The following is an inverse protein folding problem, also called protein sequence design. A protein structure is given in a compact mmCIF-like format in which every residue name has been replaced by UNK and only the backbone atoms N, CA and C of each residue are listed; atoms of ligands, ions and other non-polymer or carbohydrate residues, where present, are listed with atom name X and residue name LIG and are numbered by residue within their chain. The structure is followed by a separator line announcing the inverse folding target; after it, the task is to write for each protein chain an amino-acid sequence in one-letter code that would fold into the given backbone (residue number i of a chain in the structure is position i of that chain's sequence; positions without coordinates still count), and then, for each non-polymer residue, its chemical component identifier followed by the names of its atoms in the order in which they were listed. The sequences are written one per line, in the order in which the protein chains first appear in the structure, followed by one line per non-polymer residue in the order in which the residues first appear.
data_IF_861204454204
#
_entry.id   IF_861204454204
#
_cell.length_a   1.000
_cell.length_b   1.000
_cell.length_c   1.000
_cell.angle_alpha   90.00
_cell.angle_beta   90.00
_cell.angle_gamma   90.00
#
_symmetry.space_group_name_H-M   'P 1'
#
loop_
_entity.id
_entity.type
_entity.pdbx_description
1 polymer ?
#
# COMPACT_ATOMS: atom_id res chain seq x y z
N UNK A 1 -18.27 28.89 4.44
CA UNK A 1 -18.56 27.66 3.68
C UNK A 1 -18.75 26.51 5.46
N UNK A 2 -19.63 25.93 5.40
CA UNK A 2 -19.61 24.71 5.99
C UNK A 2 -18.79 23.61 5.60
N UNK A 3 -17.58 23.20 5.90
CA UNK A 3 -16.55 22.39 5.27
C UNK A 3 -17.38 21.72 6.49
N UNK A 4 -18.47 19.57 6.11
CA UNK A 4 -18.30 19.30 7.09
C UNK A 4 -17.52 17.85 7.31
N UNK A 5 -16.03 18.17 7.66
CA UNK A 5 -14.98 17.54 8.03
C UNK A 5 -14.50 17.16 9.33
N UNK A 6 -14.01 15.90 9.41
CA UNK A 6 -13.37 15.72 11.23
C UNK A 6 -12.04 15.55 11.38
N UNK A 7 -11.54 16.39 12.14
CA UNK A 7 -10.11 17.01 12.60
C UNK A 7 -9.57 16.15 13.77
N UNK A 8 -8.32 14.90 13.73
CA UNK A 8 -7.72 14.38 14.20
C UNK A 8 -6.59 15.22 14.55
N UNK A 9 -6.51 15.84 15.50
CA UNK A 9 -4.95 16.25 15.91
C UNK A 9 -4.21 14.96 16.67
N UNK A 10 -2.68 15.29 16.61
CA UNK A 10 -1.99 14.07 16.89
C UNK A 10 -0.43 14.94 16.75
N UNK A 11 0.13 14.07 17.11
CA UNK A 11 1.87 14.63 17.36
C UNK A 11 2.97 14.46 16.07
N UNK A 12 2.01 14.10 14.94
CA UNK A 12 2.17 14.32 13.70
C UNK A 12 3.07 15.82 13.15
N UNK A 13 4.07 16.00 12.17
CA UNK A 13 4.23 17.01 11.72
C UNK A 13 4.07 17.19 10.55
N UNK A 14 2.83 16.70 10.13
CA UNK A 14 2.56 16.97 8.17
C UNK A 14 0.89 17.42 8.86
N UNK A 15 0.05 18.00 7.72
CA UNK A 15 -1.25 17.42 7.69
C UNK A 15 -1.58 16.27 5.75
N UNK A 16 -2.09 15.85 6.66
CA UNK A 16 -2.81 14.83 5.18
C UNK A 16 -4.47 14.83 5.35
N UNK A 17 -4.94 14.67 4.09
CA UNK A 17 -6.49 14.69 3.83
C UNK A 17 -6.71 13.19 3.52
N UNK A 18 -7.86 12.19 3.91
CA UNK A 18 -8.33 11.33 3.79
C UNK A 18 -9.64 11.24 3.72
N UNK A 19 -10.13 10.50 2.59
CA UNK A 19 -11.42 10.17 2.42
C UNK A 19 -11.84 8.34 2.72
N UNK A 20 -12.81 8.61 4.00
CA UNK A 20 -13.14 7.68 4.10
C UNK A 20 -13.85 6.39 3.34
N UNK A 21 -14.13 4.88 3.96
CA UNK A 21 -15.24 4.19 2.54
C UNK A 21 -16.34 5.06 2.78
N UNK A 22 -16.64 5.53 3.82
CA UNK A 22 -18.28 6.50 3.52
C UNK A 22 -18.42 7.67 2.77
N UNK A 23 -17.30 8.07 2.13
CA UNK A 23 -17.22 9.23 1.55
C UNK A 23 -16.99 10.66 2.12
N UNK A 24 -16.75 10.64 4.07
CA UNK A 24 -16.19 11.59 5.01
C UNK A 24 -14.81 12.21 4.93
N UNK A 25 -14.90 13.55 4.43
CA UNK A 25 -13.09 13.97 4.29
C UNK A 25 -12.77 13.90 6.19
N UNK A 26 -11.79 13.25 5.87
CA UNK A 26 -10.83 13.20 7.64
C UNK A 26 -9.56 13.81 6.77
N UNK A 27 -9.81 15.18 8.32
CA UNK A 27 -8.30 15.56 7.93
C UNK A 27 -7.43 15.15 9.01
N UNK A 28 -6.24 14.58 9.43
CA UNK A 28 -5.05 14.66 10.31
C UNK A 28 -3.76 15.89 10.53
N UNK A 29 -3.92 16.39 11.94
CA UNK A 29 -3.22 17.68 11.42
C UNK A 29 -1.94 17.48 12.68
N UNK A 30 -0.94 18.42 13.01
CA UNK A 30 -0.54 18.62 14.32
C UNK A 30 -1.07 19.35 15.20
N UNK A 31 -1.22 18.89 16.35
CA UNK A 31 -1.93 19.58 17.56
C UNK A 31 -1.37 20.54 17.87
N UNK A 32 -0.62 21.68 17.38
CA UNK A 32 -0.55 22.88 17.25
C UNK A 32 -0.63 23.68 16.42
N UNK A 33 -0.98 23.42 15.26
CA UNK A 33 -1.33 24.11 14.04
C UNK A 33 -3.03 24.47 14.04
N UNK A 34 -2.84 25.97 13.32
CA UNK A 34 -4.03 26.79 13.46
C UNK A 34 -5.23 26.34 12.60
N UNK A 35 -6.23 26.15 13.14
CA UNK A 35 -7.69 26.18 12.45
C UNK A 35 -8.16 26.72 10.83
N UNK A 36 -7.24 28.01 10.98
CA UNK A 36 -7.11 28.39 9.71
C UNK A 36 -6.57 28.12 8.63
N UNK A 37 -4.81 27.30 8.83
CA UNK A 37 -4.39 26.74 8.21
C UNK A 37 -5.19 25.40 7.79
N UNK A 38 -5.49 24.76 8.58
CA UNK A 38 -6.20 23.61 8.37
C UNK A 38 -7.21 23.60 6.83
N UNK A 39 -7.94 24.84 7.22
CA UNK A 39 -9.14 25.10 6.46
C UNK A 39 -8.96 25.65 4.83
N UNK A 40 -7.43 26.63 5.12
CA UNK A 40 -6.80 27.03 3.81
C UNK A 40 -6.16 25.35 2.97
N UNK A 41 -5.67 24.58 3.80
CA UNK A 41 -5.17 23.51 2.95
C UNK A 41 -6.41 22.72 2.80
N UNK A 42 -7.47 22.23 3.20
CA UNK A 42 -8.75 21.92 2.38
C UNK A 42 -9.06 22.81 1.28
N UNK A 43 -9.51 24.21 1.43
CA UNK A 43 -9.75 24.67 -0.06
C UNK A 43 -8.91 24.59 -0.93
N UNK A 44 -7.41 24.88 -0.79
CA UNK A 44 -6.35 24.56 -1.71
C UNK A 44 -6.52 22.97 -2.47
N UNK A 45 -7.30 21.96 -2.40
CA UNK A 45 -7.03 20.68 -2.13
C UNK A 45 -8.97 20.33 -2.31
N UNK A 46 -9.78 21.24 -2.62
CA UNK A 46 -11.24 21.12 -2.92
C UNK A 46 -10.80 20.00 -4.20
N UNK A 47 -10.57 20.46 -5.22
CA UNK A 47 -11.20 19.46 -6.57
C UNK A 47 -10.20 18.27 -6.72
N UNK A 48 -9.38 17.90 -5.72
CA UNK A 48 -9.12 16.56 -5.23
C UNK A 48 -9.94 15.79 -4.54
N UNK A 49 -10.40 16.45 -3.18
CA UNK A 49 -11.34 16.04 -2.00
C UNK A 49 -12.82 15.57 -3.09
N UNK A 50 -13.08 16.49 -4.07
CA UNK A 50 -14.41 16.13 -4.76
C UNK A 50 -14.62 15.24 -5.57
N UNK A 51 -13.24 15.04 -6.47
CA UNK A 51 -12.56 14.09 -7.81
C UNK A 51 -13.01 12.27 -6.82
N UNK A 52 -12.35 12.63 -5.43
CA UNK A 52 -12.20 11.24 -4.52
C UNK A 52 -13.33 10.74 -4.49
N UNK A 53 -14.38 11.73 -3.59
CA UNK A 53 -15.89 11.55 -3.07
C UNK A 53 -16.54 10.99 -3.98
N UNK A 54 -16.31 11.94 -5.26
CA UNK A 54 -16.95 10.71 -6.57
C UNK A 54 -16.71 9.50 -7.06
N UNK A 55 -15.40 9.29 -6.79
CA UNK A 55 -14.69 7.92 -6.91
C UNK A 55 -15.20 6.80 -5.86
N UNK A 56 -15.34 7.46 -4.59
CA UNK A 56 -16.11 6.47 -3.86
C UNK A 56 -17.31 6.37 -4.00
N UNK A 57 -18.05 7.45 -3.83
CA UNK A 57 -19.52 6.96 -4.40
C UNK A 57 -19.59 5.70 -5.42
N UNK A 58 -19.37 6.18 -6.38
CA UNK A 58 -19.16 5.42 -7.98
C UNK A 58 -18.94 4.49 -7.52
N UNK A 59 -17.59 3.45 -6.69
CA UNK A 59 -17.31 2.52 -6.40
C UNK A 59 -18.39 2.36 -5.71
N UNK A 60 -18.99 2.47 -4.59
CA UNK A 60 -19.98 1.97 -4.11
C UNK A 60 -21.24 1.89 -4.49
N UNK A 61 -21.72 2.44 -5.66
CA UNK A 61 -23.00 2.67 -6.37
C UNK A 61 -22.84 1.38 -7.67
N UNK A 62 -21.75 1.19 -7.86
CA UNK A 62 -21.59 -0.07 -8.99
C UNK A 62 -21.33 -1.60 -8.24
N UNK A 63 -21.70 -1.85 -7.25
CA UNK A 63 -21.20 -3.08 -6.30
C UNK A 63 -20.02 -3.22 -5.99
N UNK A 64 -19.07 -2.46 -6.76
CA UNK A 64 -17.74 -3.05 -6.65
C UNK A 64 -17.34 -2.94 -4.87
N UNK A 65 -16.81 -3.61 -4.44
CA UNK A 65 -16.44 -3.97 -2.98
C UNK A 65 -17.39 -3.54 -2.15
N UNK A 66 -17.93 -3.94 -1.09
CA UNK A 66 -17.76 -3.61 0.49
C UNK A 66 -16.47 -3.62 1.05
N UNK A 67 -16.40 -2.70 1.76
CA UNK A 67 -15.25 -2.67 2.35
C UNK A 67 -14.87 -4.00 3.14
N UNK A 68 -13.55 -4.72 2.55
CA UNK A 68 -13.09 -5.79 3.78
C UNK A 68 -13.13 -5.64 5.01
N UNK A 69 -14.30 -6.86 5.70
CA UNK A 69 -14.86 -6.22 6.93
C UNK A 69 -13.53 -6.91 7.69
N UNK A 70 -13.06 -6.66 8.98
CA UNK A 70 -12.05 -7.09 9.89
C UNK A 70 -11.77 -8.55 9.67
N UNK A 71 -13.07 -9.52 9.46
CA UNK A 71 -12.75 -10.56 9.46
C UNK A 71 -12.08 -11.35 8.20
N UNK A 72 -12.30 -10.77 6.92
CA UNK A 72 -11.68 -10.94 5.87
C UNK A 72 -10.49 -10.33 6.13
N UNK A 73 -10.18 -9.09 6.47
CA UNK A 73 -8.55 -8.83 6.06
C UNK A 73 -7.79 -10.04 7.58
N UNK A 74 -8.16 -10.14 8.70
CA UNK A 74 -7.64 -11.30 9.47
C UNK A 74 -7.64 -12.61 8.62
N UNK A 75 -8.46 -13.32 7.88
CA UNK A 75 -8.35 -14.77 7.16
C UNK A 75 -7.43 -14.45 6.34
N UNK A 76 -7.19 -13.29 5.75
CA UNK A 76 -6.32 -12.89 4.49
C UNK A 76 -4.91 -12.79 5.21
N UNK A 77 -4.79 -12.25 6.28
CA UNK A 77 -3.24 -11.92 6.78
C UNK A 77 -3.10 -13.90 7.68
N UNK A 78 -4.05 -14.69 7.85
CA UNK A 78 -3.41 -15.78 8.57
C UNK A 78 -3.12 -16.75 7.16
N UNK A 79 -3.99 -16.18 5.94
CA UNK A 79 -3.45 -16.67 4.81
C UNK A 79 -1.77 -16.69 4.19
N UNK A 80 -1.54 -15.24 4.58
CA UNK A 80 -0.30 -14.71 3.87
C UNK A 80 0.47 -15.34 4.99
N UNK A 81 0.18 -14.97 5.87
CA UNK A 81 1.25 -15.79 7.24
C UNK A 81 2.20 -17.37 6.69
N UNK A 82 0.96 -18.29 5.83
CA UNK A 82 1.34 -19.93 5.59
C UNK A 82 2.04 -19.14 4.09
N UNK A 83 1.45 -18.31 3.47
CA UNK A 83 2.08 -18.41 2.08
C UNK A 83 3.13 -17.70 1.34
N UNK A 84 3.47 -16.66 2.25
CA UNK A 84 4.17 -15.91 1.87
C UNK A 84 6.11 -16.50 2.41
N UNK A 85 6.19 -17.05 3.48
CA UNK A 85 7.48 -17.44 4.12
C UNK A 85 8.26 -17.84 2.99
N UNK A 86 7.32 -19.58 2.82
CA UNK A 86 7.93 -20.39 1.39
C UNK A 86 7.88 -19.52 0.29
N UNK A 87 7.68 -18.80 -0.17
CA UNK A 87 8.16 -18.17 -1.21
C UNK A 87 9.19 -17.16 -1.50
N UNK A 88 9.15 -16.50 0.01
CA UNK A 88 10.62 -15.52 0.34
C UNK A 88 11.64 -16.77 0.30
N UNK A 89 11.62 -17.84 1.60
CA UNK A 89 12.76 -18.58 1.65
C UNK A 89 13.47 -19.13 0.13
N UNK A 90 12.01 -19.81 -0.74
CA UNK A 90 12.93 -19.73 -2.19
C UNK A 90 13.41 -19.40 -3.34
N UNK A 91 12.48 -17.92 -3.10
CA UNK A 91 13.40 -17.18 -3.79
C UNK A 91 14.48 -16.27 -3.41
N UNK A 92 15.09 -16.47 -2.00
CA UNK A 92 16.19 -15.59 -1.60
C UNK A 92 17.14 -16.89 -1.32
N UNK A 93 17.16 -17.37 -1.75
CA UNK A 93 17.78 -18.97 -1.94
C UNK A 93 18.04 -19.13 -3.82
N UNK A 94 17.21 -18.41 -4.37
CA UNK A 94 17.22 -18.35 -5.67
C UNK A 94 18.64 -17.49 -5.86
N UNK A 95 18.34 -16.20 -5.18
CA UNK A 95 18.94 -14.97 -5.50
C UNK A 95 20.66 -14.90 -4.51
N UNK A 96 20.45 -16.13 -3.58
CA UNK A 96 21.68 -15.65 -3.18
C UNK A 96 21.96 -14.85 -2.21
N UNK A 97 20.68 -14.11 -1.04
CA UNK A 97 20.38 -13.59 -0.64
C UNK A 97 19.58 -13.45 0.59
N UNK A 98 20.43 -12.92 2.02
CA UNK A 98 19.63 -12.87 3.30
C UNK A 98 18.93 -12.25 3.76
N UNK A 99 17.73 -12.32 4.16
CA UNK A 99 16.70 -11.70 4.89
C UNK A 99 16.61 -11.65 6.63
N UNK A 100 15.95 -11.01 7.25
CA UNK A 100 15.61 -11.08 8.22
C UNK A 100 14.19 -10.96 8.66
N UNK A 101 13.29 -10.60 9.56
CA UNK A 101 12.32 -11.15 9.77
C UNK A 101 11.03 -10.46 8.96
N UNK A 102 10.40 -11.41 8.74
CA UNK A 102 8.86 -11.58 7.53
C UNK A 102 7.80 -11.06 8.51
N UNK A 103 7.39 -9.61 8.39
CA UNK A 103 6.49 -9.21 8.92
C UNK A 103 4.62 -9.04 7.76
N UNK A 104 3.53 -9.76 8.09
CA UNK A 104 2.45 -9.55 7.19
C UNK A 104 1.53 -8.38 8.28
N UNK A 105 0.94 -7.27 6.92
CA UNK A 105 0.15 -6.27 7.65
C UNK A 105 -1.09 -5.80 6.51
N UNK A 106 -2.24 -5.20 6.89
CA UNK A 106 -2.97 -4.79 6.27
C UNK A 106 -2.30 -3.22 5.98
N UNK A 107 -1.82 -3.15 5.11
CA UNK A 107 -1.26 -1.55 4.83
C UNK A 107 -2.19 -0.61 3.64
N UNK A 108 -2.49 0.60 3.73
CA UNK A 108 -2.49 1.31 2.88
C UNK A 108 -1.25 1.94 2.17
N UNK A 109 -1.45 1.90 0.81
CA UNK A 109 -0.38 2.98 -0.27
C UNK A 109 1.04 1.87 -0.51
N UNK A 110 0.79 0.62 0.13
CA UNK A 110 1.91 -0.23 -0.46
C UNK A 110 2.00 -1.49 -0.28
N UNK A 111 2.47 -2.21 -1.15
CA UNK A 111 2.48 -4.01 -1.74
C UNK A 111 3.48 -4.64 -0.57
N UNK A 112 4.44 -4.07 -0.48
CA UNK A 112 5.57 -4.59 0.68
C UNK A 112 6.66 -3.36 0.68
N UNK A 113 7.73 -4.04 1.35
CA UNK A 113 8.95 -3.06 2.10
C UNK A 113 9.96 -4.33 2.52
N UNK A 114 11.50 -3.44 2.04
CA UNK A 114 12.54 -4.14 2.68
C UNK A 114 13.15 -3.21 3.61
N UNK A 115 14.05 -3.62 4.40
CA UNK A 115 14.12 -2.33 5.31
C UNK A 115 15.61 -2.41 5.27
N UNK A 116 16.57 -1.58 5.48
CA UNK A 116 18.14 -1.92 5.44
C UNK A 116 18.48 -2.76 6.11
N UNK A 117 18.42 -3.19 7.11
CA UNK A 117 18.44 -4.22 7.59
C UNK A 117 18.24 -5.44 7.30
N UNK A 118 17.31 -5.64 6.23
CA UNK A 118 16.62 -6.61 5.52
C UNK A 118 15.40 -7.63 5.87
N UNK A 119 14.31 -7.04 7.08
CA UNK A 119 13.01 -7.05 7.53
C UNK A 119 12.41 -6.71 6.44
N UNK A 120 11.34 -7.73 6.03
CA UNK A 120 10.45 -7.81 4.66
C UNK A 120 8.90 -7.52 5.83
N UNK A 121 8.43 -6.56 4.97
CA UNK A 121 6.65 -6.38 5.00
C UNK A 121 6.16 -6.95 3.77
N UNK A 122 4.72 -7.53 4.29
CA UNK A 122 4.08 -7.55 3.27
C UNK A 122 2.57 -7.09 3.38
N UNK A 123 1.93 -6.67 2.44
CA UNK A 123 0.76 -6.58 2.66
C UNK A 123 -0.34 -7.71 2.36
N UNK A 124 -1.48 -8.31 3.83
CA UNK A 124 -2.14 -9.67 3.34
C UNK A 124 -3.12 -9.27 2.01
N UNK A 125 -3.43 -8.31 1.78
CA UNK A 125 -3.97 -7.98 0.27
C UNK A 125 -3.53 -8.58 -0.71
N UNK A 126 -2.08 -9.21 -1.15
CA UNK A 126 -1.48 -9.84 -1.99
C UNK A 126 -2.01 -11.36 -1.87
N UNK A 127 -3.26 -11.74 -0.87
CA UNK A 127 -3.75 -12.81 -1.15
C UNK A 127 -5.04 -12.35 -2.11
N UNK A 128 -5.21 -11.70 -2.73
CA UNK A 128 -6.20 -11.32 -3.45
C UNK A 128 -5.51 -11.08 -5.08
N UNK A 129 -4.13 -11.09 -5.11
CA UNK A 129 -3.95 -10.58 -5.99
C UNK A 129 -3.43 -12.07 -7.32
N UNK A 130 -2.93 -12.25 -8.43
CA UNK A 130 -2.33 -13.00 -8.94
C UNK A 130 -1.54 -14.05 -8.31
N UNK A 131 -1.14 -15.10 -8.71
CA UNK A 131 0.16 -15.87 -7.90
C UNK A 131 1.17 -14.56 -8.69
N UNK A 132 1.13 -14.83 -9.74
CA UNK A 132 2.81 -14.45 -10.21
C UNK A 132 2.83 -12.50 -10.00
N UNK A 133 1.96 -11.84 -9.75
CA UNK A 133 1.84 -10.36 -9.19
C UNK A 133 2.56 -10.91 -7.61
N UNK A 134 2.00 -11.74 -7.00
CA UNK A 134 2.71 -11.71 -5.49
C UNK A 134 3.95 -12.78 -5.35
N UNK A 135 4.70 -13.15 -6.12
CA UNK A 135 6.10 -13.44 -6.34
C UNK A 135 6.55 -12.37 -7.08
N UNK A 136 6.56 -11.78 -7.93
CA UNK A 136 7.35 -10.40 -8.07
C UNK A 136 6.94 -9.12 -6.91
N UNK A 137 6.01 -9.66 -6.26
CA UNK A 137 6.34 -8.22 -5.03
C UNK A 137 7.24 -9.08 -3.80
N UNK A 138 7.41 -10.45 -3.89
CA UNK A 138 8.53 -10.77 -2.79
C UNK A 138 9.75 -10.99 -3.55
N UNK A 139 9.94 -11.30 -4.65
CA UNK A 139 11.11 -10.80 -5.66
C UNK A 139 11.86 -9.33 -5.61
N UNK A 140 10.98 -8.28 -5.23
CA UNK A 140 11.19 -7.09 -5.89
C UNK A 140 11.72 -6.65 -4.06
N UNK A 141 10.71 -7.72 -3.33
CA UNK A 141 11.23 -6.92 -1.91
C UNK A 141 12.98 -7.15 -1.95
N UNK A 142 13.12 -8.64 -1.98
CA UNK A 142 14.53 -9.26 -1.89
C UNK A 142 15.63 -8.84 -3.03
N UNK A 143 15.28 -8.02 -3.86
CA UNK A 143 16.12 -7.33 -4.78
C UNK A 143 16.57 -6.17 -3.74
N UNK A 144 16.00 -5.11 -2.80
CA UNK A 144 16.25 -4.53 -2.24
C UNK A 144 17.61 -5.19 -0.87
N UNK A 145 18.06 -6.12 -0.98
CA UNK A 145 19.26 -7.14 -0.53
C UNK A 145 20.34 -6.80 -1.09
N UNK A 146 20.13 -6.38 -1.88
CA UNK A 146 21.37 -6.24 -3.19
C UNK A 146 21.37 -4.60 -3.64
N UNK A 147 20.27 -4.17 -3.75
CA UNK A 147 19.82 -2.39 -4.11
C UNK A 147 18.77 -2.02 -3.29
N UNK A 148 19.42 -1.04 -2.50
CA UNK A 148 18.13 -0.42 -1.75
C UNK A 148 17.65 0.84 -2.32
N UNK A 149 17.61 1.34 -3.43
CA UNK A 149 17.13 2.41 -4.36
C UNK A 149 16.66 1.44 -5.46
N UNK A 150 15.81 1.90 -6.63
CA UNK A 150 15.09 1.38 -7.69
C UNK A 150 16.50 1.82 -8.80
N UNK A 151 17.69 1.92 -8.89
CA UNK A 151 18.45 2.15 -9.83
C UNK A 151 18.75 1.07 -11.20
N UNK A 152 18.80 1.20 -12.36
CA UNK A 152 19.07 0.47 -13.47
C UNK A 152 19.55 -0.76 -12.74
N UNK A 153 20.56 -0.94 -11.95
CA UNK A 153 21.37 -2.16 -11.62
C UNK A 153 19.87 -3.15 -10.68
N UNK A 154 19.13 -2.26 -9.86
CA UNK A 154 18.01 -3.21 -9.16
C UNK A 154 16.85 -3.72 -10.36
N UNK A 155 16.53 -3.05 -11.32
CA UNK A 155 15.59 -3.33 -12.66
C UNK A 155 15.78 -4.75 -13.00
N UNK A 156 17.39 -4.70 -13.26
CA UNK A 156 18.25 -5.71 -13.84
C UNK A 156 17.94 -7.06 -13.05
N UNK A 157 17.84 -6.63 -11.75
CA UNK A 157 18.48 -7.73 -10.83
C UNK A 157 16.80 -8.37 -10.60
N UNK A 158 15.57 -7.76 -10.60
CA UNK A 158 14.16 -8.00 -10.95
C UNK A 158 14.09 -8.82 -11.77
N UNK A 159 14.23 -8.13 -13.78
CA UNK A 159 14.44 -8.97 -14.88
C UNK A 159 15.60 -10.25 -15.21
N UNK A 160 16.27 -10.16 -14.28
CA UNK A 160 17.13 -11.72 -14.00
C UNK A 160 16.08 -12.97 -13.43
N UNK A 161 15.22 -12.30 -12.34
CA UNK A 161 14.70 -13.55 -11.77
C UNK A 161 13.62 -13.45 -12.50
N UNK A 162 13.13 -12.19 -12.86
CA UNK A 162 11.05 -12.61 -13.35
C UNK A 162 11.44 -11.46 -15.09
N UNK A 163 12.30 -11.90 -16.13
CA UNK A 163 11.80 -11.45 -17.28
C UNK A 163 10.53 -10.64 -17.69
N UNK A 164 9.13 -11.00 -17.54
CA UNK A 164 8.20 -10.03 -17.76
C UNK A 164 7.56 -9.86 -16.26
N UNK A 165 8.18 -9.16 -16.18
CA UNK A 165 7.88 -8.41 -14.46
C UNK A 165 6.83 -7.18 -14.67
N UNK A 166 7.34 -6.65 -15.91
CA UNK A 166 6.56 -5.35 -16.12
C UNK A 166 5.18 -5.34 -16.08
N UNK A 167 4.32 -6.73 -16.43
CA UNK A 167 3.45 -7.31 -16.18
C UNK A 167 2.35 -7.10 -15.47
N UNK A 168 3.19 -7.82 -14.18
CA UNK A 168 3.11 -7.75 -13.11
C UNK A 168 3.07 -5.91 -12.17
N UNK A 169 4.05 -5.31 -12.56
CA UNK A 169 4.03 -3.97 -11.99
C UNK A 169 3.09 -3.14 -12.91
N UNK A 170 2.31 -3.13 -14.04
CA UNK A 170 1.52 -2.80 -14.31
C UNK A 170 0.00 -3.41 -13.50
N UNK A 171 -0.27 -4.69 -13.34
CA UNK A 171 -1.27 -5.15 -12.66
C UNK A 171 -1.27 -4.17 -10.99
N UNK A 172 -0.39 -3.96 -10.70
CA UNK A 172 0.05 -2.85 -9.65
C UNK A 172 -0.53 -1.81 -9.41
N UNK A 173 -0.14 -1.24 -10.65
CA UNK A 173 -0.48 0.21 -10.95
C UNK A 173 -1.35 0.39 -11.40
N UNK A 174 -3.04 -0.42 -11.98
CA UNK A 174 -3.96 -0.64 -12.32
C UNK A 174 -5.19 -1.46 -11.24
N UNK A 175 -4.97 -2.51 -11.83
CA UNK A 175 -6.43 -3.30 -11.08
C UNK A 175 -5.63 -3.35 -9.29
N UNK A 176 -4.73 -3.62 -8.99
CA UNK A 176 -4.25 -3.77 -7.45
C UNK A 176 -4.54 -2.02 -6.92
N UNK A 177 -4.88 -1.05 -7.42
CA UNK A 177 -5.15 0.20 -7.43
C UNK A 177 -6.35 0.60 -6.44
N UNK A 178 -7.44 -1.06 -6.53
CA UNK A 178 -8.88 -1.43 -6.23
C UNK A 178 -8.80 -2.41 -5.14
N UNK A 179 -7.69 -2.35 -4.51
CA UNK A 179 -8.02 -3.51 -3.32
C UNK A 179 -7.39 -2.77 -2.32
#
# INVERSE_FOLDING_TARGET
MNHNFTVIRSSRKTLSLQITPEGQLLVRAPSRLPQREIDRFVEEKQEWIQKTIQKVRAAKQAGQASPLRDADIRALADRARRVIPPRVFRAAQAMGVTYGRITIRNQTGRWGSCSSTGNLNFNCLLMLAPESVLNYVVVHELCHRKHMDHSPAFWQEVARMLPDYKKEEAWLKGEGRVL
#
